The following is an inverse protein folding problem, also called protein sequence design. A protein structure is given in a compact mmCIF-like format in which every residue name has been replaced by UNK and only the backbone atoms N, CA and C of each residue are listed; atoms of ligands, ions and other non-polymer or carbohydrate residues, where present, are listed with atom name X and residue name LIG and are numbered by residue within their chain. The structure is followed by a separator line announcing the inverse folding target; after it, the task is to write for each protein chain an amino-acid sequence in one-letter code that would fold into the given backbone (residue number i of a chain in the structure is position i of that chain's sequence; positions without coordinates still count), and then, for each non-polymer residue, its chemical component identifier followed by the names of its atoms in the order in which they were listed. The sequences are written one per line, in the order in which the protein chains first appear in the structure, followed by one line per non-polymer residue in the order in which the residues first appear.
data_IF_943868303080
#
_entry.id   IF_943868303080
#
_cell.length_a   1.000
_cell.length_b   1.000
_cell.length_c   1.000
_cell.angle_alpha   90.00
_cell.angle_beta   90.00
_cell.angle_gamma   90.00
#
_symmetry.space_group_name_H-M   'P 1'
#
loop_
_entity.id
_entity.type
_entity.pdbx_description
1 polymer ?
#
# COMPACT_ATOMS: atom_id res chain seq x y z
N UNK A 1 6.03 -4.35 -7.69
CA UNK A 1 4.93 -4.08 -7.15
C UNK A 1 3.60 -2.87 -7.83
N UNK A 2 2.54 -2.97 -7.57
CA UNK A 2 1.32 -2.01 -8.49
C UNK A 2 1.89 -0.59 -8.15
N UNK A 3 2.61 -0.18 -6.89
CA UNK A 3 3.18 1.08 -6.51
C UNK A 3 4.19 1.78 -7.27
N UNK A 4 4.85 0.24 -8.05
CA UNK A 4 5.90 0.73 -8.80
C UNK A 4 5.45 1.23 -10.43
N UNK A 5 4.71 0.43 -10.76
CA UNK A 5 4.20 0.49 -12.05
C UNK A 5 3.20 1.93 -11.83
N UNK A 6 2.75 2.07 -10.69
CA UNK A 6 2.22 3.74 -10.71
C UNK A 6 2.85 4.43 -11.20
N UNK A 7 4.17 4.50 -10.07
CA UNK A 7 5.17 5.71 -10.81
C UNK A 7 6.42 5.83 -11.60
N UNK A 8 6.22 4.55 -12.12
CA UNK A 8 6.69 4.56 -13.81
C UNK A 8 5.97 4.72 -14.50
N UNK A 9 4.37 5.38 -14.39
CA UNK A 9 3.22 5.71 -15.36
C UNK A 9 3.63 7.38 -15.01
N UNK A 10 4.02 7.90 -13.92
CA UNK A 10 3.65 9.12 -13.51
C UNK A 10 5.41 9.46 -12.98
N UNK A 11 6.12 8.91 -13.56
CA UNK A 11 7.66 9.14 -13.27
C UNK A 11 7.90 9.79 -12.40
N UNK A 12 7.49 8.92 -11.34
CA UNK A 12 8.05 8.76 -9.47
C UNK A 12 9.41 8.11 -9.35
N UNK A 13 9.84 8.50 -8.57
CA UNK A 13 11.00 7.65 -8.16
C UNK A 13 10.15 6.19 -7.27
N UNK A 14 11.13 4.90 -7.65
CA UNK A 14 10.28 3.59 -7.00
C UNK A 14 11.43 3.05 -6.56
N UNK A 15 12.61 3.41 -5.88
CA UNK A 15 14.14 2.72 -6.19
C UNK A 15 14.36 1.69 -4.92
N UNK A 16 13.23 2.59 -3.81
CA UNK A 16 14.13 2.22 -2.09
C UNK A 16 12.35 1.83 -1.57
N UNK A 17 12.15 1.34 -0.41
CA UNK A 17 11.12 1.02 0.39
C UNK A 17 10.78 2.16 0.35
N UNK A 18 11.49 3.34 0.88
CA UNK A 18 10.45 4.46 1.48
C UNK A 18 10.14 5.21 0.76
N UNK A 19 10.30 4.94 -1.14
CA UNK A 19 9.53 5.41 -1.94
C UNK A 19 8.29 5.23 -2.25
N UNK A 20 7.74 4.27 -1.53
CA UNK A 20 6.27 3.63 -1.27
C UNK A 20 5.42 4.18 -0.32
N UNK A 21 6.19 4.86 0.51
CA UNK A 21 5.42 5.91 1.76
C UNK A 21 4.94 7.27 0.62
N UNK A 22 6.21 7.97 0.22
CA UNK A 22 6.03 8.81 -0.57
C UNK A 22 4.98 8.89 -2.14
N UNK A 23 5.05 7.48 -2.52
CA UNK A 23 4.05 7.10 -3.45
C UNK A 23 2.50 7.12 -3.34
N UNK A 24 2.31 6.25 -1.58
CA UNK A 24 0.70 6.51 -0.97
C UNK A 24 0.88 8.29 -1.36
N UNK A 25 1.80 8.97 -0.34
CA UNK A 25 1.36 9.99 0.26
C UNK A 25 0.74 11.03 -0.92
N UNK A 26 1.55 11.10 -2.18
CA UNK A 26 1.52 11.48 -3.34
C UNK A 26 -0.49 11.07 -4.01
N UNK A 27 -0.60 9.97 -3.85
CA UNK A 27 -2.01 9.17 -4.52
C UNK A 27 -3.13 9.74 -3.72
N UNK A 28 -2.58 10.17 -2.29
CA UNK A 28 -3.85 10.67 -1.47
C UNK A 28 -3.67 12.06 -1.14
N UNK A 29 -2.62 12.90 -1.91
CA UNK A 29 -2.52 14.16 -1.99
C UNK A 29 -3.48 14.47 -3.34
N UNK A 30 -3.56 14.00 -4.45
CA UNK A 30 -4.61 13.34 -5.91
C UNK A 30 -5.83 13.32 -5.20
N UNK A 31 -5.95 12.36 -4.72
CA UNK A 31 -7.17 11.62 -4.65
C UNK A 31 -8.12 11.97 -3.62
N UNK A 32 -7.57 12.19 -2.53
CA UNK A 32 -8.03 12.82 -0.92
C UNK A 32 -8.71 11.61 -0.53
N UNK A 33 -8.03 10.09 -0.93
CA UNK A 33 -8.78 9.24 -0.19
C UNK A 33 -7.79 8.47 0.54
N UNK A 34 -8.16 8.54 2.12
CA UNK A 34 -8.04 8.21 3.60
C UNK A 34 -7.39 6.95 2.96
N UNK A 35 -8.14 6.05 2.44
CA UNK A 35 -8.34 4.76 2.63
C UNK A 35 -6.52 4.15 2.14
N UNK A 36 -5.95 4.86 1.33
CA UNK A 36 -4.79 4.97 1.00
C UNK A 36 -3.50 4.97 1.87
N UNK A 37 -3.57 5.73 2.91
CA UNK A 37 -2.93 5.82 3.83
C UNK A 37 -2.96 4.49 4.77
N UNK A 38 -4.50 4.45 5.34
CA UNK A 38 -4.84 3.39 6.54
C UNK A 38 -4.44 2.30 5.84
N UNK A 39 -4.88 1.63 4.62
CA UNK A 39 -4.81 0.45 4.04
C UNK A 39 -3.29 -0.16 3.39
N UNK A 40 -1.90 1.16 3.10
CA UNK A 40 -0.74 0.71 2.77
C UNK A 40 0.02 -0.16 3.83
N UNK A 41 -0.33 0.86 5.59
CA UNK A 41 -0.20 0.34 6.74
C UNK A 41 -0.19 -0.67 7.17
N UNK A 42 -1.78 -1.19 6.83
CA UNK A 42 -1.97 -2.54 6.79
C UNK A 42 -1.24 -3.36 6.22
N UNK A 43 -0.30 -2.75 5.04
CA UNK A 43 0.29 -3.53 4.04
C UNK A 43 1.39 -3.99 5.07
N UNK A 44 2.16 -2.94 5.08
CA UNK A 44 3.51 -2.75 6.26
C UNK A 44 3.75 -3.51 7.20
N UNK A 45 2.10 -3.64 8.34
CA UNK A 45 2.29 -4.42 9.11
C UNK A 45 2.29 -5.72 8.52
N UNK A 46 1.82 -6.35 7.85
CA UNK A 46 1.33 -7.89 7.41
C UNK A 46 3.15 -8.23 7.03
N UNK A 47 3.89 -7.08 6.03
CA UNK A 47 5.31 -7.43 5.98
C UNK A 47 6.05 -7.73 7.21
N UNK A 48 6.34 -6.66 8.23
CA UNK A 48 6.87 -6.82 9.47
C UNK A 48 6.39 -8.08 10.07
N UNK A 49 5.50 -8.71 9.63
CA UNK A 49 4.46 -9.55 10.47
C UNK A 49 5.33 -11.09 9.86
N UNK A 50 5.56 -10.67 8.43
CA UNK A 50 6.32 -11.95 8.03
C UNK A 50 7.83 -12.68 8.79
N UNK A 51 8.60 -11.22 9.21
CA UNK A 51 9.66 -11.40 9.95
C UNK A 51 9.54 -11.86 11.51
N UNK A 52 8.44 -10.87 12.08
CA UNK A 52 8.57 -11.24 13.23
C UNK A 52 7.30 -11.95 14.44
N UNK A 53 6.39 -12.53 13.56
CA UNK A 53 5.39 -13.61 13.63
C UNK A 53 4.67 -12.90 14.89
N UNK A 54 4.07 -11.67 15.08
CA UNK A 54 3.54 -11.38 16.52
C UNK A 54 2.24 -11.13 16.13
N UNK A 55 1.62 -11.14 15.12
CA UNK A 55 0.17 -10.79 14.59
C UNK A 55 -0.70 -12.27 14.73
N UNK A 56 -1.78 -11.97 15.39
CA UNK A 56 -2.92 -13.45 15.64
C UNK A 56 -3.69 -13.44 13.85
N UNK A 57 -4.55 -14.60 13.78
CA UNK A 57 -5.01 -15.25 12.60
C UNK A 57 -6.17 -14.26 12.51
N UNK A 58 -6.74 -13.73 13.75
CA UNK A 58 -8.00 -12.50 13.22
C UNK A 58 -7.25 -11.24 13.13
N UNK A 59 -6.02 -11.06 13.54
CA UNK A 59 -5.23 -9.61 13.42
C UNK A 59 -4.89 -9.64 11.67
N UNK A 60 -4.67 -10.75 11.67
CA UNK A 60 -3.76 -11.07 10.22
C UNK A 60 -5.29 -10.80 8.81
N UNK A 61 -6.47 -11.47 9.06
CA UNK A 61 -7.43 -11.03 8.22
C UNK A 61 -7.56 -9.84 7.82
N UNK A 62 -7.77 -8.68 8.90
CA UNK A 62 -8.26 -7.78 9.40
C UNK A 62 -7.31 -6.72 8.53
N UNK A 63 -5.63 -6.94 7.94
CA UNK A 63 -4.79 -6.59 7.32
C UNK A 63 -4.74 -7.24 6.28
N UNK A 64 -5.20 -7.99 5.90
CA UNK A 64 -5.22 -9.02 4.88
C UNK A 64 -6.38 -7.92 3.81
N UNK A 65 -7.75 -8.19 4.39
CA UNK A 65 -8.84 -7.15 3.94
C UNK A 65 -8.29 -6.28 2.93
N UNK A 66 -7.83 -5.59 4.14
CA UNK A 66 -7.44 -3.90 4.22
C UNK A 66 -6.73 -3.96 2.23
N UNK A 67 -5.70 -4.84 2.57
CA UNK A 67 -4.18 -5.28 1.25
C UNK A 67 -5.43 -4.90 0.24
N UNK A 68 -6.50 -6.42 0.11
CA UNK A 68 -7.05 -6.32 -1.38
C UNK A 68 -7.56 -4.95 -1.54
N UNK A 69 -8.60 -4.83 -0.67
CA UNK A 69 -8.85 -3.24 -0.94
C UNK A 69 -7.93 -2.51 -1.33
N UNK A 70 -6.79 -2.12 -0.89
CA UNK A 70 -6.18 -1.29 -1.76
C UNK A 70 -5.49 -1.53 -3.19
N UNK A 71 -5.25 -3.05 -3.31
CA UNK A 71 -4.69 -3.45 -4.22
C UNK A 71 -6.02 -3.07 -5.55
N UNK A 72 -6.89 -3.27 -4.88
CA UNK A 72 -8.38 -2.87 -6.04
C UNK A 72 -8.33 -1.19 -6.18
N UNK A 73 -7.89 -0.64 -5.32
CA UNK A 73 -7.43 0.89 -5.80
C UNK A 73 -6.38 1.10 -6.42
N UNK A 74 -5.20 1.12 -6.31
CA UNK A 74 -4.43 0.71 -7.04
C UNK A 74 -4.61 0.74 -8.44
N UNK A 75 -5.21 -0.74 -8.69
CA UNK A 75 -5.49 -1.14 -9.83
C UNK A 75 -6.27 -0.03 -11.35
N UNK A 76 -7.63 0.51 -10.31
CA UNK A 76 -8.19 1.76 -10.65
C UNK A 76 -7.11 2.78 -11.19
N UNK A 77 -6.18 3.50 -10.11
CA UNK A 77 -5.28 4.34 -11.13
C UNK A 77 -4.54 4.12 -12.17
N UNK A 78 -4.66 2.97 -12.49
CA UNK A 78 -3.89 2.44 -13.56
C UNK A 78 -4.80 1.86 -14.83
N UNK A 79 -5.85 1.62 -14.44
CA UNK A 79 -6.50 2.03 -15.92
C UNK A 79 -6.68 3.72 -16.20
#
# INVERSE_FOLDING_TARGET
MLLNAIAEVRGWEHYSHRDYDVIIEKLYGETKDKSLLVNFRMAEGLHANFYHNFMTKESFETHREAVMELIGKLKELLK
#
